data_IF_519961489872
#
_entry.id   IF_519961489872
#
_cell.length_a   1.000
_cell.length_b   1.000
_cell.length_c   1.000
_cell.angle_alpha   90.00
_cell.angle_beta   90.00
_cell.angle_gamma   90.00
#
_symmetry.space_group_name_H-M   'P 1'
#
loop_
_entity.id
_entity.type
_entity.pdbx_description
1 polymer ?
#
# COMPACT_ATOMS: atom_id res chain seq x y z
N UNK A 1 15.65 24.35 -4.17
CA UNK A 1 15.98 23.40 -5.23
C UNK A 1 14.64 23.16 -5.78
N UNK A 2 14.62 23.93 -7.02
CA UNK A 2 13.48 22.97 -8.10
C UNK A 2 13.17 22.03 -8.37
N UNK A 3 12.98 20.88 -8.33
CA UNK A 3 13.22 19.35 -8.43
C UNK A 3 12.91 18.76 -9.82
N UNK A 4 14.14 18.17 -10.16
CA UNK A 4 14.02 17.52 -11.51
C UNK A 4 12.95 16.83 -12.66
N UNK A 5 12.25 16.31 -11.22
CA UNK A 5 10.95 15.34 -11.66
C UNK A 5 9.63 16.50 -12.07
N UNK A 6 9.74 18.06 -11.97
CA UNK A 6 9.27 18.82 -13.05
C UNK A 6 9.45 18.91 -14.32
N UNK A 7 10.74 18.86 -14.62
CA UNK A 7 11.03 18.62 -16.25
C UNK A 7 10.24 18.00 -17.76
N UNK A 8 9.83 18.31 -18.33
CA UNK A 8 8.66 18.32 -19.44
C UNK A 8 9.94 16.36 -20.00
N UNK A 9 10.94 16.79 -20.55
CA UNK A 9 11.13 15.23 -20.36
C UNK A 9 11.39 13.81 -19.64
N UNK A 10 10.05 12.75 -20.16
CA UNK A 10 9.53 11.66 -19.25
C UNK A 10 11.29 11.23 -18.60
N UNK A 11 12.10 11.35 -19.70
CA UNK A 11 13.50 10.53 -19.41
C UNK A 11 14.08 10.64 -18.18
N UNK A 12 14.49 12.39 -17.90
CA UNK A 12 14.93 13.07 -17.31
C UNK A 12 14.09 13.06 -16.14
N UNK A 13 12.91 12.63 -16.41
CA UNK A 13 12.14 12.18 -14.74
C UNK A 13 12.26 10.95 -14.02
N UNK A 14 12.12 10.09 -15.38
CA UNK A 14 12.48 8.56 -15.02
C UNK A 14 13.62 8.22 -14.56
N UNK A 15 14.89 9.23 -14.77
CA UNK A 15 16.40 8.67 -14.29
C UNK A 15 16.23 9.58 -12.74
N UNK A 16 15.72 10.59 -12.57
CA UNK A 16 15.23 11.11 -11.52
C UNK A 16 14.88 10.32 -10.53
N UNK A 17 13.66 9.84 -10.98
CA UNK A 17 12.93 8.70 -9.76
C UNK A 17 14.11 7.83 -9.21
N UNK A 18 14.48 6.94 -10.31
CA UNK A 18 15.33 5.91 -9.98
C UNK A 18 16.30 5.98 -9.49
N UNK A 19 16.84 7.24 -9.13
CA UNK A 19 17.99 8.57 -8.46
C UNK A 19 17.33 8.40 -6.64
N UNK A 20 16.25 8.70 -6.38
CA UNK A 20 15.99 8.82 -5.28
C UNK A 20 15.00 7.97 -4.79
N UNK A 21 14.85 6.78 -5.50
CA UNK A 21 13.99 5.77 -5.13
C UNK A 21 14.97 4.36 -4.17
N UNK A 22 16.32 4.79 -5.12
CA UNK A 22 17.71 4.34 -4.26
C UNK A 22 18.51 5.08 -3.29
N UNK A 23 17.71 6.14 -2.88
CA UNK A 23 18.52 6.67 -1.72
C UNK A 23 17.62 6.38 -0.47
N UNK A 24 18.40 5.75 0.43
CA UNK A 24 18.05 5.98 2.35
C UNK A 24 18.62 6.81 2.63
N UNK A 25 18.96 7.71 2.45
CA UNK A 25 19.40 8.76 3.06
C UNK A 25 18.99 10.22 2.55
N UNK A 26 17.66 10.10 2.28
CA UNK A 26 16.66 11.45 2.48
C UNK A 26 16.37 12.02 3.67
N UNK A 27 16.72 13.00 3.60
CA UNK A 27 15.61 13.86 5.03
C UNK A 27 14.72 14.06 5.26
N UNK A 28 14.21 13.61 6.20
CA UNK A 28 12.77 13.97 6.22
C UNK A 28 12.08 15.38 5.49
N UNK A 29 12.55 16.23 5.34
CA UNK A 29 12.12 17.54 4.91
C UNK A 29 12.07 17.43 3.69
N UNK A 30 12.78 16.46 2.60
CA UNK A 30 12.91 16.29 1.43
C UNK A 30 12.08 15.41 1.06
N UNK A 31 11.42 14.51 2.13
CA UNK A 31 10.04 13.68 1.55
C UNK A 31 8.97 14.68 1.72
N UNK A 32 9.11 15.40 2.77
CA UNK A 32 7.91 15.86 3.18
C UNK A 32 7.91 16.74 1.74
N UNK A 33 8.70 17.44 1.45
CA UNK A 33 8.91 18.00 0.00
C UNK A 33 8.36 17.77 -1.50
N UNK A 34 8.47 16.56 -1.24
CA UNK A 34 8.63 15.20 -2.64
C UNK A 34 6.41 15.30 -1.85
N UNK A 35 6.06 14.89 -0.94
CA UNK A 35 4.66 14.57 -0.68
C UNK A 35 3.72 15.57 -0.55
N UNK A 36 4.16 17.05 -0.46
CA UNK A 36 3.21 17.81 -1.23
C UNK A 36 3.14 17.78 -2.68
N UNK A 37 4.22 17.48 -3.29
CA UNK A 37 3.66 17.51 -4.89
C UNK A 37 2.86 16.50 -5.00
N UNK A 38 2.33 15.99 -4.14
CA UNK A 38 1.30 14.25 -4.68
C UNK A 38 -0.30 15.53 -4.63
N UNK A 39 -0.30 16.39 -4.48
CA UNK A 39 -1.36 18.12 -4.44
C UNK A 39 -1.40 18.82 -5.82
N UNK A 40 -0.11 18.42 -6.37
CA UNK A 40 0.16 19.13 -7.26
C UNK A 40 -1.14 19.59 -8.48
N UNK A 41 -1.26 20.60 -9.12
CA UNK A 41 -2.55 20.99 -10.07
C UNK A 41 -1.76 20.16 -11.75
N UNK A 42 -0.66 19.92 -11.63
CA UNK A 42 -0.07 19.26 -12.72
C UNK A 42 0.08 17.51 -12.67
N UNK A 43 -0.80 16.84 -13.36
CA UNK A 43 -1.11 14.84 -13.29
C UNK A 43 0.32 14.62 -13.56
N UNK A 44 1.03 14.71 -14.18
CA UNK A 44 2.74 14.18 -14.20
C UNK A 44 3.73 14.74 -13.49
N UNK A 45 3.41 15.94 -12.55
CA UNK A 45 4.22 16.23 -11.25
C UNK A 45 3.19 15.15 -10.19
N UNK A 46 2.08 15.16 -10.20
CA UNK A 46 1.22 14.10 -8.86
C UNK A 46 2.11 12.78 -9.05
N UNK A 47 2.11 12.30 -10.47
CA UNK A 47 2.29 10.97 -10.78
C UNK A 47 3.66 10.46 -10.13
N UNK A 48 4.90 11.53 -10.71
CA UNK A 48 6.18 11.10 -10.24
C UNK A 48 6.18 11.34 -8.99
N UNK A 49 5.34 12.18 -8.26
CA UNK A 49 6.19 12.43 -6.51
C UNK A 49 5.45 10.94 -5.95
N UNK A 50 3.79 10.13 -6.40
CA UNK A 50 3.82 8.96 -6.08
C UNK A 50 4.98 7.87 -6.45
N UNK A 51 5.44 8.17 -7.44
CA UNK A 51 6.51 7.07 -7.89
C UNK A 51 8.00 7.34 -6.88
N UNK A 52 8.56 8.67 -6.64
CA UNK A 52 8.90 8.89 -6.03
C UNK A 52 9.45 8.00 -4.13
N UNK A 53 7.95 8.25 -3.95
CA UNK A 53 7.71 7.77 -2.57
C UNK A 53 7.54 6.10 -2.60
N UNK A 54 6.88 5.59 -3.69
CA UNK A 54 6.52 4.27 -3.71
C UNK A 54 7.96 3.28 -3.13
N UNK A 55 7.18 2.45 -2.48
CA UNK A 55 8.00 1.17 -1.65
C UNK A 55 8.67 1.68 -0.51
N UNK A 56 8.86 3.53 -0.06
CA UNK A 56 9.38 3.87 0.74
C UNK A 56 8.84 3.37 2.58
N UNK A 57 9.66 3.11 3.26
CA UNK A 57 9.50 1.88 4.74
C UNK A 57 9.01 3.44 5.68
N UNK A 58 9.79 4.91 5.25
CA UNK A 58 9.79 5.90 6.22
C UNK A 58 9.05 6.96 5.77
N UNK A 59 7.63 6.63 4.75
CA UNK A 59 6.10 7.56 4.72
C UNK A 59 5.70 7.63 6.49
N UNK A 60 5.11 9.31 6.48
CA UNK A 60 4.39 8.86 7.38
C UNK A 60 2.80 8.83 7.52
N UNK A 61 2.27 8.63 7.92
CA UNK A 61 0.35 8.89 7.94
C UNK A 61 0.03 9.69 7.20
N UNK A 62 0.60 11.00 7.49
CA UNK A 62 0.48 12.24 6.33
C UNK A 62 0.66 11.78 5.24
N UNK A 63 1.89 11.53 4.75
CA UNK A 63 2.27 11.30 3.87
C UNK A 63 0.97 10.02 2.92
N UNK A 64 0.97 9.24 3.66
CA UNK A 64 0.25 7.85 3.02
C UNK A 64 -1.16 8.64 2.65
N UNK A 65 -1.71 9.85 3.34
CA UNK A 65 -3.05 10.21 3.97
C UNK A 65 -3.24 10.83 2.12
N UNK A 66 -2.12 11.64 1.76
CA UNK A 66 -2.01 12.78 0.64
C UNK A 66 -1.72 11.28 -0.50
N UNK A 67 -1.53 10.37 -0.84
CA UNK A 67 -1.17 9.18 -1.45
C UNK A 67 -2.55 8.53 -1.76
N UNK A 68 -3.08 8.49 -0.82
CA UNK A 68 -4.39 7.94 -0.52
C UNK A 68 -5.98 8.96 -1.45
N UNK A 69 -5.58 9.56 -1.62
CA UNK A 69 -6.25 10.85 -1.81
C UNK A 69 -5.92 11.27 -3.79
N UNK A 70 -5.17 10.30 -3.74
CA UNK A 70 -4.84 10.13 -5.12
C UNK A 70 -5.79 8.39 -5.71
N UNK A 71 -6.61 8.20 -4.96
CA UNK A 71 -7.45 7.03 -5.44
C UNK A 71 -8.36 7.64 -6.05
N UNK A 72 -8.68 9.11 -5.76
CA UNK A 72 -10.03 9.41 -6.69
C UNK A 72 -9.49 10.75 -7.75
N UNK A 73 -8.37 10.58 -7.87
CA UNK A 73 -7.75 11.57 -8.68
C UNK A 73 -8.35 11.74 -10.28
N UNK A 74 -8.54 12.65 -10.90
CA UNK A 74 -9.08 12.81 -12.30
C UNK A 74 -8.03 12.03 -13.63
N UNK A 75 -7.08 11.66 -13.11
CA UNK A 75 -5.61 11.40 -14.17
C UNK A 75 -5.83 9.49 -13.44
N UNK A 76 -5.94 8.90 -14.80
CA UNK A 76 -6.12 7.55 -14.01
C UNK A 76 -4.77 7.22 -14.11
N UNK A 77 -3.62 7.47 -14.62
CA UNK A 77 -2.13 6.99 -14.25
C UNK A 77 -2.08 7.68 -12.86
N UNK A 78 -2.47 8.49 -12.36
CA UNK A 78 -2.10 8.87 -10.82
C UNK A 78 -3.09 8.06 -9.72
N UNK A 79 -4.18 7.67 -10.58
CA UNK A 79 -4.54 6.51 -9.47
C UNK A 79 -4.04 5.14 -9.51
N UNK A 80 -3.72 4.87 -10.86
CA UNK A 80 -3.02 4.06 -10.80
C UNK A 80 -1.52 3.65 -9.78
N UNK A 81 -0.91 4.58 -9.71
CA UNK A 81 0.31 4.55 -9.39
C UNK A 81 -0.14 4.82 -7.54
N UNK A 82 -1.10 5.96 -6.88
CA UNK A 82 -1.72 6.15 -5.43
C UNK A 82 -2.23 4.10 -5.14
N UNK A 83 -2.89 3.61 -6.10
CA UNK A 83 -2.58 1.96 -5.86
C UNK A 83 -1.42 1.31 -5.50
N UNK A 84 -0.97 1.26 -6.63
CA UNK A 84 0.50 0.39 -6.48
C UNK A 84 1.40 1.05 -5.00
N UNK A 85 1.77 2.12 -4.90
CA UNK A 85 2.44 2.72 -3.55
C UNK A 85 1.55 2.33 -2.70
N UNK A 86 0.62 2.13 -2.44
CA UNK A 86 -0.13 1.73 -1.20
C UNK A 86 -0.04 0.47 -1.02
N UNK A 87 -0.27 -0.29 -1.95
CA UNK A 87 0.11 -2.02 -1.82
C UNK A 87 1.71 -2.20 -1.84
N UNK A 88 2.70 -1.74 -1.75
CA UNK A 88 3.70 -1.66 -1.57
C UNK A 88 3.98 -1.56 -0.41
N UNK A 89 3.42 -0.82 0.63
CA UNK A 89 3.68 -0.75 1.66
C UNK A 89 3.20 -1.73 2.81
N UNK A 90 4.20 -2.17 3.75
CA UNK A 90 3.87 -3.55 4.51
C UNK A 90 2.86 -2.94 5.54
N UNK A 91 2.95 -2.32 6.34
CA UNK A 91 1.33 -1.73 6.74
C UNK A 91 0.68 -0.50 6.27
N UNK A 92 -0.40 -0.62 6.43
CA UNK A 92 -1.41 0.49 5.88
C UNK A 92 -2.41 0.63 7.23
N UNK A 93 -2.61 1.63 7.47
CA UNK A 93 -3.59 2.23 8.63
C UNK A 93 -5.28 2.29 7.91
N UNK A 94 -6.22 1.86 8.77
CA UNK A 94 -7.51 2.01 7.88
C UNK A 94 -7.85 3.60 8.40
N UNK A 95 -7.38 4.40 9.50
CA UNK A 95 -7.26 5.66 8.81
C UNK A 95 -7.22 6.51 7.67
N UNK A 96 -6.27 5.54 7.32
CA UNK A 96 -5.49 6.46 5.62
C UNK A 96 -6.32 6.16 4.07
N UNK A 97 -6.62 4.69 4.98
CA UNK A 97 -7.59 4.16 3.77
C UNK A 97 -9.31 4.46 3.71
N UNK A 98 -9.68 4.96 4.98
CA UNK A 98 -11.55 4.59 5.23
C UNK A 98 -12.35 5.81 4.24
N UNK A 99 -11.43 6.91 3.96
CA UNK A 99 -12.57 7.56 3.50
C UNK A 99 -12.41 7.60 1.90
N UNK A 100 -11.30 6.46 1.61
CA UNK A 100 -11.03 5.92 0.07
C UNK A 100 -11.66 4.26 -0.12
N UNK A 101 -11.87 3.81 0.83
CA UNK A 101 -11.71 2.07 0.63
C UNK A 101 -12.70 1.55 -0.41
N UNK A 102 -13.74 2.41 -1.04
CA UNK A 102 -14.64 1.93 -2.03
C UNK A 102 -13.51 2.17 -3.25
N UNK A 103 -12.66 3.46 -3.58
CA UNK A 103 -12.34 3.64 -4.56
C UNK A 103 -11.09 2.34 -4.86
N UNK A 104 -10.43 2.21 -3.55
CA UNK A 104 -9.64 1.33 -3.32
C UNK A 104 -9.80 -0.23 -3.80
N UNK A 105 -10.47 -0.85 -3.02
CA UNK A 105 -11.56 -2.04 -3.72
C UNK A 105 -11.68 -1.63 -4.79
N UNK A 106 -12.68 -0.70 -5.39
CA UNK A 106 -12.53 -1.58 -7.00
C UNK A 106 -11.22 -1.19 -7.72
N UNK A 107 -10.22 -0.31 -7.32
CA UNK A 107 -8.96 -0.03 -7.92
C UNK A 107 -8.43 -1.88 -8.04
N UNK A 108 -8.62 -2.37 -6.74
CA UNK A 108 -8.02 -3.69 -6.44
C UNK A 108 -8.85 -4.56 -7.40
N UNK A 109 -10.24 -4.76 -7.09
CA UNK A 109 -10.87 -5.68 -7.92
C UNK A 109 -10.69 -5.13 -9.65
N UNK A 110 -10.25 -4.28 -10.25
CA UNK A 110 -10.19 -3.73 -11.44
C UNK A 110 -8.64 -4.68 -11.71
N UNK A 111 -7.66 -4.48 -10.84
CA UNK A 111 -6.61 -5.23 -10.85
C UNK A 111 -6.45 -6.89 -11.13
N UNK A 112 -7.38 -7.41 -10.12
CA UNK A 112 -7.40 -8.40 -10.14
C UNK A 112 -8.16 -9.10 -11.64
N UNK A 113 -8.48 -8.60 -12.42
CA UNK A 113 -8.59 -9.35 -14.18
C UNK A 113 -7.79 -9.04 -14.48
N UNK A 114 -6.18 -8.22 -14.11
CA UNK A 114 -5.22 -7.77 -15.07
C UNK A 114 -4.28 -8.88 -14.06
N UNK A 115 -4.29 -9.28 -12.76
CA UNK A 115 -3.38 -9.86 -11.87
C UNK A 115 -4.05 -10.86 -11.46
N UNK A 116 -3.40 -11.91 -10.78
CA UNK A 116 -4.57 -13.23 -10.37
C UNK A 116 -4.47 -12.44 -8.34
N UNK A 117 -5.44 -11.77 -7.83
CA UNK A 117 -6.24 -11.78 -6.78
C UNK A 117 -6.80 -12.51 -5.81
N UNK A 118 -6.23 -12.98 -4.80
CA UNK A 118 -7.81 -13.72 -3.55
C UNK A 118 -7.39 -13.34 -2.53
N UNK A 119 -8.48 -13.23 -1.87
CA UNK A 119 -9.13 -12.29 -0.96
C UNK A 119 -9.88 -13.64 0.58
N UNK A 120 -8.84 -13.41 1.56
CA UNK A 120 -9.69 -14.61 2.52
C UNK A 120 -9.91 -13.71 3.84
N UNK A 121 -11.28 -13.32 4.50
CA UNK A 121 -11.74 -13.56 5.62
C UNK A 121 -11.00 -14.11 6.79
N UNK A 122 -10.01 -14.06 7.49
CA UNK A 122 -10.05 -14.27 8.86
C UNK A 122 -9.58 -13.40 9.99
N UNK A 123 -9.77 -13.49 11.03
CA UNK A 123 -9.92 -12.74 12.36
C UNK A 123 -8.47 -11.58 12.30
N UNK A 124 -7.96 -11.80 11.30
CA UNK A 124 -6.93 -10.44 10.88
C UNK A 124 -6.97 -10.14 9.49
N UNK A 125 -7.71 -9.17 8.95
CA UNK A 125 -7.92 -8.80 7.57
C UNK A 125 -6.75 -8.68 6.51
N UNK A 126 -6.19 -9.62 6.03
CA UNK A 126 -5.25 -9.14 4.77
C UNK A 126 -5.21 -8.93 2.98
N UNK A 127 -4.72 -8.15 2.37
CA UNK A 127 -4.84 -8.18 1.19
C UNK A 127 -3.48 -8.67 0.59
N UNK A 128 -4.01 -10.34 -0.09
CA UNK A 128 -3.43 -10.82 -0.80
C UNK A 128 -2.84 -10.17 -2.23
N UNK A 129 -1.51 -9.61 -3.06
CA UNK A 129 -1.18 -9.38 -4.04
C UNK A 129 -0.10 -10.39 -4.14
N UNK A 130 -0.44 -10.93 -5.30
CA UNK A 130 0.14 -12.34 -5.75
C UNK A 130 0.97 -13.16 -5.17
N UNK A 131 2.08 -12.92 -4.27
CA UNK A 131 2.63 -13.83 -3.12
C UNK A 131 2.81 -12.83 -1.92
N UNK A 132 2.67 -11.74 -2.07
CA UNK A 132 2.84 -10.69 -0.76
C UNK A 132 1.57 -11.02 -0.15
N UNK A 133 1.32 -10.50 1.09
CA UNK A 133 0.40 -10.34 2.22
C UNK A 133 0.79 -9.15 2.64
N UNK A 134 -0.19 -8.06 2.69
CA UNK A 134 -0.38 -6.21 3.45
C UNK A 134 -1.20 -6.92 4.60
N UNK A 135 -0.94 -6.68 5.70
CA UNK A 135 -1.75 -6.59 7.30
C UNK A 135 -2.83 -5.69 7.42
N UNK A 136 -4.11 -5.67 7.49
CA UNK A 136 -4.44 -4.37 7.65
C UNK A 136 -4.81 -4.22 9.16
N UNK A 137 -4.08 -3.71 9.96
CA UNK A 137 -3.97 -3.22 11.24
C UNK A 137 -5.57 -1.97 12.13
N UNK A 138 -6.55 -2.57 12.97
CA UNK A 138 -7.48 -2.00 13.51
C UNK A 138 -6.97 -1.10 15.14
N UNK A 139 -7.53 -0.29 15.08
CA UNK A 139 -7.14 0.67 16.56
C UNK A 139 -8.37 0.05 16.95
N UNK A 140 -7.75 -1.23 17.90
CA UNK A 140 -8.05 -1.18 19.51
C UNK A 140 -7.36 -2.61 19.78
N UNK A 141 -6.54 -2.48 21.01
CA UNK A 141 -6.25 -3.74 22.12
C UNK A 141 -5.33 -4.48 21.61
N UNK A 142 -4.27 -4.30 22.10
CA UNK A 142 -3.35 -4.95 22.59
C UNK A 142 -3.75 -6.22 23.36
N UNK A 143 -4.00 -7.31 23.23
CA UNK A 143 -4.33 -8.66 23.65
C UNK A 143 -3.59 -9.56 23.93
N UNK A 144 -2.79 -10.18 24.57
CA UNK A 144 -1.53 -10.36 25.14
C UNK A 144 -2.26 -12.22 25.27
N UNK A 145 -1.96 -13.17 24.12
CA UNK A 145 -2.19 -14.65 24.21
C UNK A 145 -1.06 -14.90 24.09
N UNK A 146 -0.44 -15.56 24.89
CA UNK A 146 0.07 -17.05 25.45
C UNK A 146 -0.64 -17.78 25.12
N UNK A 147 0.37 -18.86 24.38
CA UNK A 147 -0.46 -20.06 24.36
C UNK A 147 -1.49 -20.85 23.13
N UNK A 148 -0.51 -20.75 21.73
CA UNK A 148 -1.51 -21.55 21.06
C UNK A 148 -1.41 -23.30 21.27
N UNK A 149 -2.89 -23.36 21.22
CA UNK A 149 -3.52 -24.77 20.86
C UNK A 149 -3.46 -25.05 19.59
N UNK A 150 -2.93 -25.70 18.99
CA UNK A 150 -3.18 -25.91 17.24
C UNK A 150 -4.77 -26.24 17.02
N UNK A 151 -5.24 -26.43 16.32
CA UNK A 151 -6.84 -26.81 15.70
C UNK A 151 -6.77 -28.31 15.37
N UNK A 152 -5.82 -29.05 14.83
CA UNK A 152 -6.34 -29.80 13.93
C UNK A 152 -6.28 -31.33 14.52
N UNK A 153 -7.11 -31.29 15.97
CA UNK A 153 -7.19 -32.70 16.57
C UNK A 153 -8.75 -32.91 16.75
N UNK A 154 -9.10 -32.36 15.50
CA UNK A 154 -11.07 -33.01 15.80
C UNK A 154 -10.71 -33.73 14.26
N UNK A 155 -10.51 -35.43 14.45
CA UNK A 155 -11.02 -36.03 13.03
C UNK A 155 -10.51 -36.99 12.99
N UNK A 156 -10.27 -37.83 14.30
CA UNK A 156 -9.63 -39.35 14.20
C UNK A 156 -10.77 -40.19 14.65
N UNK A 157 -11.53 -41.43 13.91
CA UNK A 157 -12.60 -42.13 14.09
C UNK A 157 -12.02 -42.76 15.07
N UNK A 158 -12.90 -43.51 16.35
CA UNK A 158 -12.94 -43.94 17.50
C UNK A 158 -12.53 -45.49 16.96
N UNK A 159 -11.57 -46.49 17.48
CA UNK A 159 -11.51 -47.63 17.17
C UNK A 159 -12.53 -48.67 17.76
N UNK A 160 -13.40 -49.68 16.98
CA UNK A 160 -14.64 -49.86 17.65
C UNK A 160 -13.81 -51.24 18.95
N UNK A 161 -14.94 -51.57 19.88
CA UNK A 161 -14.38 -51.98 20.73
C UNK A 161 -14.42 -53.87 21.02
N UNK A 162 -13.54 -54.39 20.87
CA UNK A 162 -12.78 -55.42 21.07
C UNK A 162 -13.76 -56.60 22.37
N UNK A 163 -14.61 -57.08 22.32
CA UNK A 163 -14.98 -58.30 22.94
C UNK A 163 -15.80 -57.85 24.19
#
# INVERSE_FOLDING_TARGET
>A
MAPQFEHKDRDVRWTAIEVLQGRTDLTEGILQGIATRVEHKDSDVRLTAIEVLQGRADLTEGMLQGIAARLEDKDKDVRRAAVDALLKQATLSLNVLSPYLKSFYKALLQKSFEEHLYWCTSDLGFIGVSLRHISLIGSQHVVDLGQTTSPWKLGQPEPLPHS
#
